data_IF_729810164803
#
_entry.id   IF_729810164803
#
_cell.length_a   1.000
_cell.length_b   1.000
_cell.length_c   1.000
_cell.angle_alpha   90.00
_cell.angle_beta   90.00
_cell.angle_gamma   90.00
#
_symmetry.space_group_name_H-M   'P 1'
#
loop_
_entity.id
_entity.type
_entity.pdbx_description
1 polymer ?
#
# COMPACT_ATOMS: atom_id res chain seq x y z
N UNK A 1 14.25 2.42 -9.31
CA UNK A 1 12.67 2.96 -9.09
C UNK A 1 12.58 3.31 -7.73
N UNK A 2 11.86 4.33 -7.30
CA UNK A 2 11.15 4.26 -6.02
C UNK A 2 10.10 3.84 -5.50
N UNK A 3 10.44 3.45 -3.95
CA UNK A 3 9.50 3.30 -3.41
C UNK A 3 8.91 3.82 -2.34
N UNK A 4 7.57 3.74 -2.08
CA UNK A 4 6.95 4.59 -0.90
C UNK A 4 6.89 3.23 0.38
N UNK A 5 7.45 3.45 1.75
CA UNK A 5 6.67 2.22 2.51
C UNK A 5 6.16 2.53 3.61
N UNK A 6 4.70 2.21 4.02
CA UNK A 6 3.91 3.03 4.87
C UNK A 6 4.22 1.73 6.13
N UNK A 7 4.86 2.65 7.23
CA UNK A 7 5.40 2.43 8.55
C UNK A 7 4.70 3.12 9.61
N UNK A 8 3.68 3.39 9.42
CA UNK A 8 3.30 4.77 10.49
C UNK A 8 2.02 4.33 11.15
N UNK A 9 1.55 3.03 11.18
CA UNK A 9 0.65 2.28 11.55
C UNK A 9 0.63 1.89 12.77
N UNK A 10 -0.15 2.17 13.60
CA UNK A 10 -0.41 2.25 15.47
C UNK A 10 -0.28 0.36 15.71
N UNK A 11 -0.74 -0.31 14.99
CA UNK A 11 -0.75 -1.61 15.33
C UNK A 11 -1.81 -2.41 16.21
N UNK A 12 -3.02 -1.23 16.86
CA UNK A 12 -3.59 -2.04 17.36
C UNK A 12 -4.59 -3.23 17.68
N UNK A 13 -4.80 -3.93 16.84
CA UNK A 13 -4.82 -5.59 16.37
C UNK A 13 -4.27 -6.37 16.84
N UNK A 14 -2.95 -5.94 16.63
CA UNK A 14 -1.64 -7.05 17.31
C UNK A 14 -1.24 -6.55 18.30
N UNK A 15 -2.01 -6.00 19.35
CA UNK A 15 -1.67 -5.97 20.72
C UNK A 15 -1.95 -7.53 21.50
N UNK A 16 -0.97 -8.17 22.46
CA UNK A 16 -0.09 -6.81 23.06
C UNK A 16 1.18 -6.39 22.30
N UNK A 17 1.77 -7.48 21.45
CA UNK A 17 2.42 -7.53 20.61
C UNK A 17 3.18 -6.08 20.11
N UNK A 18 2.38 -5.18 19.97
CA UNK A 18 2.42 -3.16 19.36
C UNK A 18 2.73 -2.67 20.13
N UNK A 19 2.65 -2.91 21.69
CA UNK A 19 2.64 -2.35 22.87
C UNK A 19 4.42 -1.29 23.09
N UNK A 20 4.93 -2.31 22.39
CA UNK A 20 6.70 -2.31 22.74
C UNK A 20 7.43 -1.71 21.58
N UNK A 21 6.70 -2.41 20.52
CA UNK A 21 7.29 -2.78 18.97
C UNK A 21 6.21 -1.73 17.81
N UNK A 22 7.26 -1.53 16.97
CA UNK A 22 6.61 -0.80 16.30
C UNK A 22 5.92 -2.37 14.73
N UNK A 23 4.39 -2.05 14.59
CA UNK A 23 3.97 -2.82 13.82
C UNK A 23 4.36 -3.60 12.73
N UNK A 24 5.43 -2.76 12.09
CA UNK A 24 6.42 -2.59 10.87
C UNK A 24 7.34 -3.64 11.53
N UNK A 25 7.88 -4.26 12.58
CA UNK A 25 9.12 -5.05 12.78
C UNK A 25 8.54 -6.09 13.70
N UNK A 26 7.01 -6.38 13.75
CA UNK A 26 6.46 -7.33 14.04
C UNK A 26 7.15 -8.57 13.28
N UNK A 27 7.74 -9.55 13.90
CA UNK A 27 8.32 -11.16 12.99
C UNK A 27 7.45 -11.84 12.22
N UNK A 28 7.57 -12.46 11.23
CA UNK A 28 7.14 -13.73 10.58
C UNK A 28 8.16 -14.53 9.61
N UNK A 29 8.28 -15.70 10.71
CA UNK A 29 9.48 -16.57 9.74
C UNK A 29 10.82 -16.09 10.39
N UNK A 30 10.46 -15.57 11.44
CA UNK A 30 11.43 -15.45 12.41
C UNK A 30 12.27 -13.80 12.05
N UNK A 31 12.01 -12.87 10.56
CA UNK A 31 12.10 -11.85 10.14
C UNK A 31 11.35 -10.57 10.77
N UNK A 32 11.87 -9.40 10.52
CA UNK A 32 10.80 -8.63 10.81
C UNK A 32 9.85 -8.71 9.53
N UNK A 33 8.76 -8.13 9.54
CA UNK A 33 8.02 -7.69 8.63
C UNK A 33 8.56 -6.59 7.35
N UNK A 34 9.06 -5.65 7.90
CA UNK A 34 9.88 -4.24 7.19
C UNK A 34 11.15 -5.03 6.20
N UNK A 35 11.69 -5.77 7.00
CA UNK A 35 12.77 -6.03 6.47
C UNK A 35 12.40 -7.36 5.33
N UNK A 36 10.93 -8.03 5.02
CA UNK A 36 10.63 -8.77 4.23
C UNK A 36 9.91 -7.89 3.01
N UNK A 37 9.42 -6.61 3.33
CA UNK A 37 8.81 -5.74 2.24
C UNK A 37 10.61 -4.94 1.73
N UNK A 38 11.59 -4.47 2.27
CA UNK A 38 12.69 -3.95 1.52
C UNK A 38 13.40 -5.01 0.99
N UNK A 39 13.79 -6.34 1.44
CA UNK A 39 14.39 -7.05 0.47
C UNK A 39 13.42 -7.31 -0.45
N UNK A 40 11.91 -7.69 -0.52
CA UNK A 40 11.29 -8.15 -2.01
C UNK A 40 11.67 -6.53 -2.40
N UNK A 41 11.20 -5.73 -2.66
CA UNK A 41 11.51 -4.16 -3.19
C UNK A 41 13.12 -3.82 -3.49
N UNK A 42 14.18 -4.69 -3.58
CA UNK A 42 15.09 -4.48 -3.33
C UNK A 42 15.45 -5.23 -4.23
N UNK A 43 15.07 -6.83 -4.13
CA UNK A 43 15.15 -7.50 -5.68
C UNK A 43 15.01 -7.24 -7.03
N UNK A 44 13.15 -6.84 -6.65
CA UNK A 44 12.52 -5.92 -7.84
C UNK A 44 13.07 -4.87 -8.26
N UNK A 45 14.14 -4.34 -8.04
CA UNK A 45 14.97 -3.47 -8.40
C UNK A 45 14.81 -2.17 -7.59
N UNK A 46 13.64 -1.40 -7.22
CA UNK A 46 13.50 -0.49 -5.99
C UNK A 46 14.81 -0.05 -5.29
N UNK A 47 15.29 0.90 -5.63
CA UNK A 47 17.00 1.13 -4.87
C UNK A 47 16.61 2.38 -3.76
N UNK A 48 15.40 2.85 -4.23
CA UNK A 48 15.63 4.15 -3.25
C UNK A 48 14.15 4.31 -2.59
N UNK A 49 14.46 4.40 -1.62
CA UNK A 49 12.98 3.75 -0.76
C UNK A 49 12.89 5.12 0.11
N UNK A 50 11.29 5.39 0.51
CA UNK A 50 11.03 6.42 1.28
C UNK A 50 10.85 5.60 2.73
N UNK A 51 10.94 5.29 3.80
CA UNK A 51 9.76 4.72 4.90
C UNK A 51 9.26 6.28 5.80
N UNK A 52 7.54 6.15 5.70
CA UNK A 52 7.17 7.13 6.43
C UNK A 52 6.78 6.04 8.36
N UNK A 53 6.93 7.27 9.17
CA UNK A 53 7.14 6.43 10.55
C UNK A 53 6.61 7.54 11.57
N UNK A 54 5.59 7.02 12.50
CA UNK A 54 5.51 7.72 13.45
C UNK A 54 5.01 6.83 14.99
N UNK A 55 4.76 6.19 15.16
CA UNK A 55 4.75 4.95 16.63
C UNK A 55 5.67 4.30 16.66
N UNK A 56 6.61 4.70 17.91
CA UNK A 56 7.66 3.70 18.24
C UNK A 56 8.63 3.65 16.86
N UNK A 57 8.82 5.11 16.17
CA UNK A 57 9.94 5.39 14.68
C UNK A 57 10.93 4.67 15.43
N UNK A 58 11.54 5.48 16.34
CA UNK A 58 13.37 5.81 16.69
C UNK A 58 13.54 3.98 16.60
N UNK A 59 12.31 3.00 16.83
CA UNK A 59 12.75 1.74 16.47
C UNK A 59 13.02 1.13 15.31
N UNK A 60 12.34 1.85 14.00
CA UNK A 60 12.72 1.38 13.18
C UNK A 60 14.13 2.24 12.24
N UNK A 61 14.43 3.65 12.84
CA UNK A 61 15.53 3.83 12.58
C UNK A 61 16.91 3.07 12.77
N UNK A 62 16.85 2.83 14.36
CA UNK A 62 17.65 2.02 15.08
C UNK A 62 18.04 0.47 14.31
N UNK A 63 16.51 0.04 13.48
CA UNK A 63 16.30 -1.21 12.98
C UNK A 63 17.47 -0.95 11.52
N UNK A 64 17.00 0.19 10.80
CA UNK A 64 18.11 0.53 9.35
C UNK A 64 18.92 0.57 9.73
N UNK A 65 19.51 1.26 10.73
CA UNK A 65 20.90 1.37 10.93
C UNK A 65 21.87 0.43 11.14
N UNK A 66 20.93 -0.63 11.88
CA UNK A 66 22.12 -1.81 12.43
C UNK A 66 22.10 -3.12 11.10
N UNK A 67 21.25 -2.88 10.09
CA UNK A 67 20.90 -3.74 8.83
C UNK A 67 22.07 -2.46 7.53
N UNK A 68 22.77 -1.52 8.17
CA UNK A 68 23.37 -0.78 7.05
C UNK A 68 22.12 -0.01 5.39
N UNK A 69 21.09 -0.29 5.97
CA UNK A 69 19.92 0.08 5.31
C UNK A 69 19.79 -0.88 4.09
N UNK A 70 20.36 -2.05 4.49
CA UNK A 70 20.23 -3.49 3.59
C UNK A 70 20.95 -3.10 2.13
N UNK A 71 21.98 -1.73 1.73
CA UNK A 71 22.44 -1.40 1.46
C UNK A 71 21.82 -0.88 -0.12
N UNK A 72 21.12 0.00 0.23
CA UNK A 72 20.48 0.62 -0.59
C UNK A 72 19.89 2.03 -0.16
N UNK A 73 19.49 2.88 -0.90
CA UNK A 73 19.17 4.31 -0.31
C UNK A 73 17.87 4.49 0.51
N UNK A 74 17.82 4.68 1.45
CA UNK A 74 16.24 4.81 2.57
C UNK A 74 16.40 6.18 3.37
N UNK A 75 15.04 7.00 3.23
CA UNK A 75 15.15 7.88 3.51
C UNK A 75 13.70 7.79 4.24
N UNK A 76 14.01 8.73 5.68
CA UNK A 76 12.68 8.95 6.79
C UNK A 76 11.84 9.64 6.32
N UNK A 77 10.75 9.28 5.79
CA UNK A 77 9.35 10.25 6.51
C UNK A 77 8.95 10.76 7.64
N UNK A 78 9.36 11.43 8.60
CA UNK A 78 8.71 11.90 9.77
C UNK A 78 7.99 12.20 9.94
N UNK A 79 7.09 11.47 10.65
CA UNK A 79 4.94 11.24 11.08
C UNK A 79 4.87 11.98 12.72
N UNK A 80 5.84 11.49 13.42
CA UNK A 80 6.10 11.69 15.08
C UNK A 80 4.80 12.51 15.72
N UNK A 81 5.28 14.05 14.84
CA UNK A 81 4.29 14.97 15.56
C UNK A 81 2.90 14.73 15.08
N UNK A 82 2.31 13.98 13.97
CA UNK A 82 0.73 13.96 13.61
C UNK A 82 0.94 12.57 12.04
N UNK A 83 -0.02 11.69 12.39
CA UNK A 83 0.18 10.66 11.53
C UNK A 83 -1.19 11.32 10.42
N UNK A 84 -0.47 11.25 9.24
CA UNK A 84 -0.77 11.83 8.03
C UNK A 84 -1.93 11.24 7.02
N UNK A 85 -2.24 9.73 7.53
CA UNK A 85 -3.02 9.00 6.81
C UNK A 85 -2.07 8.63 5.22
N UNK A 86 -2.81 7.87 4.47
CA UNK A 86 -1.91 7.10 3.33
C UNK A 86 -1.90 8.47 2.28
N UNK A 87 -2.92 9.07 2.09
CA UNK A 87 -3.17 10.29 1.09
C UNK A 87 -2.16 11.21 1.45
N UNK A 88 -1.43 12.23 3.05
CA UNK A 88 -1.10 13.20 3.42
C UNK A 88 0.23 12.76 3.48
N UNK A 89 0.39 11.47 3.44
CA UNK A 89 1.85 10.85 3.82
C UNK A 89 2.65 10.52 2.58
N UNK A 90 1.48 10.50 1.61
CA UNK A 90 1.77 10.77 0.28
C UNK A 90 2.32 11.74 -0.19
N UNK A 91 1.55 12.80 0.35
CA UNK A 91 1.44 14.25 -0.30
C UNK A 91 2.93 15.10 0.39
N UNK A 92 3.04 14.14 1.55
CA UNK A 92 3.91 14.74 2.34
C UNK A 92 5.56 14.54 1.96
N UNK A 93 5.97 13.78 1.08
CA UNK A 93 6.99 13.13 0.56
C UNK A 93 6.90 13.19 -1.29
N UNK A 94 6.19 14.16 -1.78
CA UNK A 94 5.81 14.91 -3.07
C UNK A 94 6.73 15.05 -3.62
N UNK A 95 7.59 16.02 -3.07
CA UNK A 95 8.98 16.68 -3.72
C UNK A 95 10.01 15.87 -4.20
N UNK A 96 10.57 14.69 -3.20
CA UNK A 96 11.02 13.28 -3.37
C UNK A 96 10.29 12.83 -4.58
N UNK A 97 9.24 12.39 -4.81
CA UNK A 97 8.57 11.21 -5.96
C UNK A 97 8.47 12.49 -6.90
N UNK A 98 8.26 13.49 -7.24
CA UNK A 98 7.98 14.15 -8.35
C UNK A 98 9.29 14.43 -9.36
N UNK A 99 9.55 13.17 -10.08
CA UNK A 99 11.14 13.27 -11.00
C UNK A 99 10.68 13.13 -12.10
N UNK A 100 9.08 12.57 -12.65
CA UNK A 100 8.55 12.48 -13.65
C UNK A 100 7.99 11.08 -13.98
N UNK A 101 9.19 10.04 -13.38
CA UNK A 101 8.84 8.36 -13.13
C UNK A 101 7.39 8.35 -11.85
N UNK A 102 6.93 7.11 -12.10
CA UNK A 102 6.16 6.19 -11.27
C UNK A 102 6.76 5.87 -10.47
N UNK A 103 5.97 5.65 -9.04
CA UNK A 103 6.39 4.99 -7.95
C UNK A 103 5.63 3.95 -6.97
N UNK A 104 6.47 3.52 -6.32
CA UNK A 104 5.39 1.86 -6.05
C UNK A 104 5.20 2.34 -4.17
N UNK A 105 4.15 2.33 -3.98
CA UNK A 105 3.68 2.49 -2.39
C UNK A 105 3.22 1.09 -1.89
N UNK A 106 4.06 0.85 -0.74
CA UNK A 106 4.03 -0.61 -0.14
C UNK A 106 3.60 -0.70 1.17
N UNK A 107 2.25 -1.22 1.99
CA UNK A 107 2.00 -1.13 3.46
C UNK A 107 3.01 -2.43 3.45
N UNK A 108 3.94 -1.82 5.01
CA UNK A 108 4.61 -2.50 5.42
C UNK A 108 4.08 -3.92 6.20
N UNK A 109 2.59 -3.82 6.49
CA UNK A 109 2.08 -5.07 6.79
C UNK A 109 1.55 -6.07 5.86
N UNK A 110 2.34 -6.05 4.39
CA UNK A 110 1.94 -6.57 3.54
C UNK A 110 3.08 -7.93 3.23
N UNK A 111 2.52 -8.71 3.87
CA UNK A 111 3.73 -9.78 3.37
C UNK A 111 3.54 -10.38 1.97
N UNK A 112 4.27 -10.83 1.15
CA UNK A 112 3.90 -11.60 -0.45
C UNK A 112 5.14 -11.68 -1.49
N UNK A 113 5.03 -12.69 -2.29
CA UNK A 113 5.94 -12.80 -3.34
C UNK A 113 5.70 -12.18 -5.08
N UNK A 114 4.60 -11.02 -4.60
CA UNK A 114 3.58 -10.64 -6.03
C UNK A 114 4.75 -10.29 -6.87
N UNK A 115 5.14 -9.62 -8.52
CA UNK A 115 6.39 -9.47 -9.14
C UNK A 115 5.57 -7.90 -8.89
N UNK A 116 6.27 -7.21 -8.42
CA UNK A 116 6.26 -5.36 -8.40
C UNK A 116 6.98 -4.93 -9.12
N UNK A 117 8.10 -5.78 -10.05
CA UNK A 117 8.61 -5.01 -11.28
C UNK A 117 7.46 -5.20 -12.55
N UNK A 118 6.70 -6.29 -12.74
CA UNK A 118 5.75 -6.67 -13.36
C UNK A 118 4.64 -5.81 -13.00
N UNK A 119 4.42 -5.55 -12.13
CA UNK A 119 2.94 -4.07 -11.80
C UNK A 119 3.38 -2.73 -12.13
N UNK A 120 4.74 -2.58 -11.76
CA UNK A 120 5.12 -1.19 -12.09
C UNK A 120 5.49 -1.02 -13.93
N UNK A 121 5.61 -2.23 -14.71
CA UNK A 121 5.69 -2.27 -16.44
C UNK A 121 3.99 -1.89 -16.90
N UNK A 122 3.54 -2.99 -15.89
CA UNK A 122 1.76 -2.85 -16.56
C UNK A 122 1.37 -1.71 -16.22
N UNK A 123 1.48 -0.82 -15.43
CA UNK A 123 0.99 0.81 -15.30
C UNK A 123 2.19 1.24 -15.88
N UNK A 124 2.85 1.48 -16.67
CA UNK A 124 3.44 2.25 -17.37
C UNK A 124 2.92 1.95 -18.81
N UNK A 125 2.52 0.78 -19.04
CA UNK A 125 2.29 0.13 -20.19
C UNK A 125 0.39 0.59 -20.90
N UNK A 126 -0.13 0.77 -19.26
CA UNK A 126 -1.39 1.38 -19.45
C UNK A 126 -1.54 2.55 -19.43
N UNK A 127 -0.22 3.09 -19.32
CA UNK A 127 -0.50 4.56 -19.21
C UNK A 127 -1.51 4.95 -17.72
N UNK A 128 -1.41 4.79 -17.20
CA UNK A 128 -2.36 4.60 -15.92
C UNK A 128 -1.70 6.21 -14.76
N UNK A 129 -2.61 6.51 -14.32
CA UNK A 129 -2.22 7.42 -13.15
C UNK A 129 -2.48 6.98 -12.02
N UNK A 130 -3.15 5.85 -11.80
CA UNK A 130 -2.58 5.03 -10.82
C UNK A 130 -3.17 3.31 -10.91
N UNK A 131 -2.10 2.05 -10.74
CA UNK A 131 -2.58 0.80 -10.64
C UNK A 131 -2.69 0.47 -9.29
N UNK A 132 -4.12 -0.03 -8.66
CA UNK A 132 -4.38 -0.83 -7.83
C UNK A 132 -3.86 -2.32 -7.74
N UNK A 133 -3.43 -2.92 -6.44
CA UNK A 133 -3.23 -4.44 -6.48
C UNK A 133 -4.35 -4.71 -5.74
N UNK A 134 -5.44 -5.37 -6.40
CA UNK A 134 -6.45 -6.08 -6.07
C UNK A 134 -6.86 -7.48 -5.97
N UNK A 135 -7.66 -7.96 -5.15
CA UNK A 135 -7.78 -9.33 -4.93
C UNK A 135 -9.09 -9.73 -4.33
N UNK A 136 -9.53 -10.87 -4.60
CA UNK A 136 -11.13 -11.24 -3.72
C UNK A 136 -10.70 -11.64 -2.62
N UNK A 137 -10.89 -10.79 -1.48
CA UNK A 137 -11.20 -11.44 0.31
C UNK A 137 -11.93 -10.73 0.77
N UNK A 138 -13.10 -11.72 1.82
CA UNK A 138 -13.31 -11.20 2.67
C UNK A 138 -13.48 -9.80 3.18
N UNK A 139 -14.25 -8.76 3.04
CA UNK A 139 -14.28 -7.27 3.51
C UNK A 139 -15.52 -6.89 3.61
N UNK A 140 -15.42 -5.59 4.56
CA UNK A 140 -17.26 -5.07 4.19
C UNK A 140 -16.60 -3.74 2.85
N UNK A 141 -15.70 -3.82 2.24
CA UNK A 141 -15.11 -2.09 1.86
C UNK A 141 -14.46 -2.74 0.61
N UNK A 142 -15.46 -2.69 -0.86
CA UNK A 142 -14.73 -2.94 -1.98
C UNK A 142 -14.61 -1.61 -2.79
N UNK A 143 -13.53 -1.77 -3.77
CA UNK A 143 -13.10 -0.38 -4.80
C UNK A 143 -14.16 -1.78 -5.89
N UNK A 144 -15.12 -0.77 -7.21
CA UNK A 144 -15.76 -0.93 -8.22
C UNK A 144 -15.38 -1.05 -8.61
N UNK A 145 -14.80 -1.71 -10.19
CA UNK A 145 -14.15 -1.64 -11.26
C UNK A 145 -15.28 -1.92 -12.70
N UNK A 146 -14.60 -1.10 -13.99
CA UNK A 146 -15.72 -1.71 -15.18
C UNK A 146 -15.05 -3.15 -15.32
N UNK A 147 -15.25 -3.02 -16.45
CA UNK A 147 -14.56 -4.23 -17.65
C UNK A 147 -13.93 -4.24 -17.70
N UNK A 148 -12.93 -2.95 -18.17
CA UNK A 148 -12.00 -2.25 -18.40
C UNK A 148 -10.58 -1.99 -17.53
N UNK A 149 -11.16 -2.97 -16.45
CA UNK A 149 -10.46 -2.44 -14.67
C UNK A 149 -9.87 -1.29 -14.45
N UNK A 150 -10.89 -0.14 -14.89
CA UNK A 150 -10.94 1.03 -14.70
C UNK A 150 -11.74 1.00 -13.18
N UNK A 151 -10.98 1.76 -12.45
CA UNK A 151 -12.20 2.32 -10.47
C UNK A 151 -13.54 3.13 -11.13
N UNK A 152 -14.72 2.95 -11.10
CA UNK A 152 -15.49 3.28 -11.09
C UNK A 152 -15.97 3.88 -9.55
N UNK A 153 -15.74 3.29 -8.64
CA UNK A 153 -16.62 3.68 -7.27
C UNK A 153 -16.37 2.42 -6.10
N UNK A 154 -17.02 2.57 -4.95
CA UNK A 154 -16.41 1.81 -4.21
C UNK A 154 -18.02 1.68 -3.72
N UNK A 155 -18.16 0.25 -2.32
CA UNK A 155 -19.19 -0.16 -1.52
C UNK A 155 -19.09 -0.44 -0.59
N UNK A 156 -19.68 -0.15 0.59
CA UNK A 156 -19.80 -0.73 1.40
C UNK A 156 -20.87 -1.78 1.93
N UNK A 157 -20.29 -3.26 1.89
CA UNK A 157 -21.65 -4.13 1.54
C UNK A 157 -22.70 -4.46 3.07
N UNK A 158 -22.10 -3.99 3.86
CA UNK A 158 -22.76 -4.33 5.24
C UNK A 158 -23.32 -2.72 5.75
N UNK A 159 -23.12 -1.55 5.38
CA UNK A 159 -23.97 -0.32 5.16
C UNK A 159 -24.51 -0.02 4.29
N UNK A 160 -24.06 -0.46 2.74
CA UNK A 160 -24.62 -0.22 1.59
C UNK A 160 -24.78 1.37 0.89
N UNK A 161 -23.60 1.68 1.70
CA UNK A 161 -23.26 3.29 1.15
C UNK A 161 -21.86 2.64 -0.41
N UNK A 162 -22.86 3.72 -1.07
CA UNK A 162 -21.39 3.92 -2.11
C UNK A 162 -21.07 4.88 -2.79
N UNK A 163 -19.81 4.93 -3.46
CA UNK A 163 -19.26 6.58 -3.86
C UNK A 163 -18.70 6.12 -5.44
N UNK A 164 -18.37 7.58 -5.71
CA UNK A 164 -19.14 8.87 -5.34
C UNK A 164 -20.48 9.18 -5.79
N UNK A 165 -21.04 10.20 -5.21
CA UNK A 165 -22.28 10.32 -5.16
C UNK A 165 -23.07 10.17 -6.87
N UNK A 166 -23.91 9.68 -7.15
CA UNK A 166 -24.56 9.31 -7.61
C UNK A 166 -24.14 7.96 -8.60
N UNK A 167 -23.02 7.65 -8.05
CA UNK A 167 -22.50 6.07 -8.64
C UNK A 167 -23.95 4.71 -7.99
N UNK A 168 -23.78 3.95 -8.99
CA UNK A 168 -24.97 2.72 -9.00
C UNK A 168 -24.06 1.58 -9.40
N UNK A 169 -23.53 0.81 -8.54
CA UNK A 169 -23.21 -0.84 -8.20
C UNK A 169 -24.20 -1.55 -8.95
N UNK A 170 -23.47 -2.14 -10.05
CA UNK A 170 -24.40 -3.28 -10.54
C UNK A 170 -23.36 -4.11 -11.19
N UNK A 171 -23.58 -5.75 -10.50
CA UNK A 171 -23.09 -6.83 -10.86
C UNK A 171 -22.94 -7.19 -11.92
N UNK A 172 -23.50 -7.18 -13.17
CA UNK A 172 -23.54 -7.40 -14.32
C UNK A 172 -22.70 -6.00 -15.13
N UNK A 173 -22.24 -5.24 -14.68
CA UNK A 173 -21.72 -4.26 -15.51
C UNK A 173 -19.62 -3.64 -14.35
N UNK A 174 -20.22 -4.77 -13.54
CA UNK A 174 -18.88 -4.46 -12.35
C UNK A 174 -18.45 -5.63 -11.42
N UNK A 175 -17.40 -4.89 -11.44
CA UNK A 175 -17.02 -6.24 -10.78
C UNK A 175 -16.27 -5.44 -9.15
N UNK A 176 -16.25 -6.26 -8.44
CA UNK A 176 -16.13 -5.62 -6.57
C UNK A 176 -14.78 -6.21 -6.00
N UNK A 177 -13.71 -5.27 -5.98
CA UNK A 177 -12.60 -6.13 -5.27
C UNK A 177 -11.53 -5.53 -4.18
N UNK A 178 -11.06 -5.89 -3.32
CA UNK A 178 -10.30 -5.40 -2.16
C UNK A 178 -9.15 -4.75 -2.89
N UNK A 179 -9.09 -3.95 -2.16
CA UNK A 179 -7.57 -3.34 -1.88
C UNK A 179 -6.57 -3.54 -1.33
N UNK A 180 -5.37 -4.73 -1.95
CA UNK A 180 -4.51 -4.92 -1.33
C UNK A 180 -3.36 -4.41 -1.05
N UNK A 181 -3.09 -3.31 -0.76
CA UNK A 181 -2.27 -2.32 -0.38
C UNK A 181 -0.83 -1.85 -0.64
N UNK A 182 -1.03 -2.40 -2.09
CA UNK A 182 -0.05 -1.80 -2.97
C UNK A 182 -0.59 -1.38 -4.00
N UNK A 183 0.30 -0.17 -4.53
CA UNK A 183 -0.07 0.58 -5.81
C UNK A 183 0.91 1.22 -6.25
N UNK A 184 0.78 1.66 -7.61
CA UNK A 184 1.83 2.38 -8.52
C UNK A 184 1.22 3.62 -8.66
N UNK A 185 1.88 4.47 -8.57
CA UNK A 185 1.18 6.15 -8.66
C UNK A 185 2.06 6.75 -10.07
N UNK A 186 1.26 7.55 -10.68
CA UNK A 186 2.41 8.68 -11.32
C UNK A 186 2.25 10.22 -11.14
N UNK A 187 3.46 10.70 -11.43
CA UNK A 187 3.05 12.77 -10.59
C UNK A 187 2.19 12.56 -10.80
N UNK A 188 1.26 12.99 -11.83
CA UNK A 188 0.32 13.44 -12.53
C UNK A 188 -0.83 13.32 -11.55
N UNK A 189 -0.71 12.19 -10.73
CA UNK A 189 -1.98 12.02 -9.21
C UNK A 189 -1.47 12.98 -7.74
N UNK A 190 0.12 13.53 -7.72
CA UNK A 190 0.38 14.43 -6.79
C UNK A 190 0.23 16.05 -7.14
N UNK A 191 0.29 16.28 -8.64
CA UNK A 191 -0.43 17.11 -8.72
C UNK A 191 -2.47 17.74 -9.04
N UNK A 192 -2.51 16.88 -8.91
CA UNK A 192 -4.42 16.51 -9.10
C UNK A 192 -4.58 17.14 -6.73
N UNK A 193 -3.91 16.20 -6.26
CA UNK A 193 -3.55 16.05 -4.98
C UNK A 193 -3.84 17.63 -4.84
N UNK A 194 -2.67 18.75 -4.97
CA UNK A 194 -2.55 19.68 -4.74
C UNK A 194 -3.66 21.00 -5.51
N UNK A 195 -3.95 20.55 -7.02
CA UNK A 195 -4.78 21.45 -7.19
C UNK A 195 -6.05 21.29 -6.91
N UNK A 196 -6.82 19.94 -6.43
CA UNK A 196 -7.52 19.42 -5.53
C UNK A 196 -7.66 20.33 -4.22
N UNK A 197 -6.98 20.73 -3.65
CA UNK A 197 -6.99 21.35 -2.10
C UNK A 197 -6.51 20.38 -0.99
N UNK A 198 -6.29 19.25 -1.75
CA UNK A 198 -5.99 17.79 -0.44
C UNK A 198 -4.28 18.56 0.25
N UNK A 199 -4.75 18.55 1.93
CA UNK A 199 -3.73 18.58 2.55
C UNK A 199 -4.41 18.02 3.90
N UNK A 200 -3.07 17.92 4.74
CA UNK A 200 -3.10 17.40 5.76
C UNK A 200 -3.05 16.35 6.21
N UNK A 201 -3.57 15.50 6.89
CA UNK A 201 -4.28 14.01 6.74
C UNK A 201 -5.44 13.81 6.07
N UNK A 202 -5.49 12.97 5.22
CA UNK A 202 -6.34 12.23 4.60
C UNK A 202 -6.19 10.53 4.40
N UNK A 203 -6.54 9.90 3.76
CA UNK A 203 -6.50 8.53 3.30
C UNK A 203 -6.86 8.95 2.12
N UNK A 204 -5.65 7.82 0.99
CA UNK A 204 -5.81 7.77 -0.53
C UNK A 204 -7.16 7.74 -1.35
N UNK A 205 -7.46 6.34 -0.41
CA UNK A 205 -9.02 5.72 -0.95
C UNK A 205 -10.09 6.85 -1.45
N UNK A 206 -10.36 7.88 -0.32
CA UNK A 206 -11.18 9.07 -1.16
C UNK A 206 -10.79 9.75 -1.86
N UNK A 207 -9.32 10.30 -1.87
CA UNK A 207 -8.95 11.06 -2.61
C UNK A 207 -9.14 10.31 -4.46
N UNK A 208 -8.63 8.93 -4.37
CA UNK A 208 -8.87 7.88 -5.78
C UNK A 208 -10.34 8.21 -6.36
N UNK A 209 -11.73 8.18 -5.34
CA UNK A 209 -12.73 8.35 -5.76
C UNK A 209 -13.12 9.42 -6.04
N UNK A 210 -12.65 10.25 -5.81
CA UNK A 210 -12.91 11.78 -6.10
C UNK A 210 -11.94 12.29 -7.60
N UNK A 211 -11.51 11.91 -8.14
CA UNK A 211 -10.51 11.59 -9.12
C UNK A 211 -11.15 10.89 -10.44
N UNK A 212 -11.54 9.64 -10.37
CA UNK A 212 -11.44 8.40 -10.83
C UNK A 212 -12.46 8.77 -12.28
N UNK A 213 -13.10 9.42 -12.01
CA UNK A 213 -13.82 10.32 -13.66
C UNK A 213 -12.50 10.99 -14.79
N UNK A 214 -12.12 11.81 -13.96
CA UNK A 214 -10.76 12.48 -14.94
C UNK A 214 -9.29 11.76 -14.74
N UNK A 215 -8.98 10.77 -13.83
CA UNK A 215 -7.93 10.34 -13.97
C UNK A 215 -8.18 8.90 -13.56
N UNK A 216 -7.23 8.14 -14.67
CA UNK A 216 -7.36 6.59 -15.17
C UNK A 216 -6.43 5.51 -14.22
N UNK A 217 -7.64 5.31 -13.58
CA UNK A 217 -7.10 4.16 -11.96
C UNK A 217 -7.29 2.92 -12.40
N UNK A 218 -6.55 2.20 -12.61
CA UNK A 218 -6.39 0.65 -12.70
C UNK A 218 -6.31 -0.13 -11.79
N UNK A 219 -7.24 -1.02 -12.12
CA UNK A 219 -7.04 -2.36 -10.78
C UNK A 219 -6.35 -3.57 -11.93
N UNK A 220 -5.48 -3.97 -11.02
CA UNK A 220 -4.75 -5.15 -11.66
C UNK A 220 -4.65 -6.54 -9.93
N UNK A 221 -5.36 -7.64 -10.56
CA UNK A 221 -5.79 -8.35 -9.62
C UNK A 221 -4.55 -9.23 -8.92
N UNK A 222 -4.56 -9.87 -8.03
CA UNK A 222 -3.45 -10.54 -7.52
C UNK A 222 -3.56 -12.17 -8.24
N UNK A 223 -2.42 -12.42 -8.60
CA UNK A 223 -2.54 -13.51 -9.42
C UNK A 223 -2.46 -14.93 -8.40
N UNK A 224 -3.46 -15.74 -9.05
CA UNK A 224 -3.41 -16.89 -7.94
C UNK A 224 -2.66 -17.97 -7.66
N UNK A 225 -1.70 -18.09 -8.26
CA UNK A 225 -0.22 -18.45 -7.92
C UNK A 225 0.76 -17.78 -6.85
N UNK A 226 0.53 -16.67 -6.33
CA UNK A 226 1.23 -15.60 -6.04
C UNK A 226 0.26 -15.67 -4.34
N UNK A 227 1.36 -15.76 -3.51
CA UNK A 227 0.86 -15.27 -1.65
C UNK A 227 0.95 -13.99 -1.48
N UNK A 228 -0.57 -13.78 -0.67
CA UNK A 228 -0.37 -12.24 0.11
C UNK A 228 -1.41 -12.79 1.02
N UNK A 229 -0.43 -11.75 2.18
CA UNK A 229 -0.83 -11.87 3.78
C UNK A 229 -1.16 -10.42 4.16
N UNK A 230 -2.29 -9.89 4.14
CA UNK A 230 -2.33 -8.64 5.91
C UNK A 230 -1.96 -9.15 7.02
N UNK A 231 -0.95 -8.71 7.58
CA UNK A 231 -0.89 -9.36 8.96
C UNK A 231 -0.75 -7.91 9.47
N UNK A 232 -2.57 -8.02 9.69
CA UNK A 232 -3.26 -6.90 10.58
C UNK A 232 -3.99 -7.27 11.79
N UNK A 233 -3.70 -8.87 11.65
CA UNK A 233 -4.37 -9.66 13.29
C UNK A 233 -3.85 -10.56 13.27
N UNK A 234 -3.78 -11.29 14.71
CA UNK A 234 -2.79 -12.24 15.54
C UNK A 234 -3.17 -13.84 14.33
N UNK A 235 -4.56 -13.55 14.02
CA UNK A 235 -4.87 -15.03 13.15
C UNK A 235 -3.90 -14.41 11.77
N UNK A 236 -3.94 -13.64 11.08
CA UNK A 236 -3.29 -13.79 9.85
C UNK A 236 -1.69 -13.36 9.78
N UNK A 237 -1.26 -13.55 11.20
CA UNK A 237 0.39 -13.57 11.81
C UNK A 237 0.40 -14.54 11.37
N UNK A 238 -0.04 -15.41 12.56
CA UNK A 238 0.06 -16.95 12.63
C UNK A 238 -0.15 -18.18 11.61
N UNK A 239 -1.08 -17.78 10.66
CA UNK A 239 -1.15 -17.98 9.06
C UNK A 239 0.40 -17.60 8.10
N UNK A 240 0.69 -16.91 8.40
CA UNK A 240 1.87 -16.47 7.39
C UNK A 240 2.85 -16.75 7.84
N UNK A 241 3.34 -17.22 9.21
CA UNK A 241 4.31 -17.45 10.02
C UNK A 241 4.39 -18.98 9.77
N UNK A 242 3.30 -19.76 9.73
CA UNK A 242 3.34 -21.29 9.69
C UNK A 242 3.88 -21.74 7.79
N UNK A 243 2.67 -20.76 7.04
CA UNK A 243 3.02 -20.99 5.97
C UNK A 243 4.41 -20.65 5.31
N UNK A 244 5.15 -19.71 5.71
CA UNK A 244 6.63 -19.25 5.55
C UNK A 244 7.62 -20.29 5.94
N UNK A 245 7.23 -21.07 7.37
CA UNK A 245 7.84 -22.34 7.62
C UNK A 245 8.24 -23.36 6.83
N UNK A 246 6.84 -24.09 6.13
CA UNK A 246 6.39 -24.69 5.29
C UNK A 246 6.88 -24.66 3.81
N UNK A 247 7.10 -23.26 3.44
CA UNK A 247 7.57 -22.88 2.22
C UNK A 247 8.53 -22.85 1.54
N UNK A 248 9.83 -22.48 2.77
CA UNK A 248 11.18 -22.50 2.43
C UNK A 248 12.22 -24.12 2.99
N UNK A 249 10.80 -24.91 2.87
CA UNK A 249 11.42 -26.84 2.45
C UNK A 249 11.16 -27.45 1.40
#
# INVERSE_FOLDING_TARGET
>A
MKALIFAAGLGTRLKPLTNTMPKALVKVGGKPMLEHVILHLKAQGFCDIIINIHYLGEQIIDFLRANHNFGINICISDERSEVLETGGGILKVADFLEDGEPFLVHNSDILTNIDLRGLYQQHIENEADATLLVGQRDTSRYLIFNHEDTLCGWINKNTGEQKPEGFCYDPAQHEAWAFGGIHVISPTLLHYMRSDGWSGKFSIIPFYLSVCQKARIMGSPIDPDRYWFDIGKIETLEEADHFLKNYEL
#
